data_IF_115977379551
#
_entry.id   IF_115977379551
#
_cell.length_a   1.000
_cell.length_b   1.000
_cell.length_c   1.000
_cell.angle_alpha   90.00
_cell.angle_beta   90.00
_cell.angle_gamma   90.00
#
_symmetry.space_group_name_H-M   'P 1'
#
loop_
_entity.id
_entity.type
_entity.pdbx_description
1 polymer ?
#
# COMPACT_ATOMS: atom_id res chain seq x y z
N UNK A 1 -19.95 -39.01 -22.79
CA UNK A 1 -19.64 -37.50 -23.65
C UNK A 1 -20.42 -36.30 -22.91
N UNK A 2 -21.52 -36.31 -22.69
CA UNK A 2 -22.19 -35.41 -22.10
C UNK A 2 -22.08 -35.41 -20.30
N UNK A 3 -21.44 -35.69 -20.00
CA UNK A 3 -21.05 -35.90 -18.41
C UNK A 3 -19.71 -35.40 -18.62
N UNK A 4 -18.91 -36.04 -18.94
CA UNK A 4 -17.57 -35.29 -19.39
C UNK A 4 -17.37 -34.07 -19.64
N UNK A 5 -18.19 -33.57 -20.52
CA UNK A 5 -18.35 -32.38 -20.89
C UNK A 5 -18.66 -31.50 -20.14
N UNK A 6 -19.82 -31.57 -19.73
CA UNK A 6 -20.13 -31.15 -18.25
C UNK A 6 -19.05 -30.56 -17.27
N UNK A 7 -18.28 -31.47 -17.33
CA UNK A 7 -17.58 -31.85 -16.09
C UNK A 7 -15.97 -30.32 -16.45
N UNK A 8 -15.42 -30.64 -17.49
CA UNK A 8 -14.53 -29.63 -17.59
C UNK A 8 -15.26 -28.11 -19.04
N UNK A 9 -16.11 -28.29 -19.58
CA UNK A 9 -16.62 -26.64 -19.70
C UNK A 9 -16.66 -25.78 -18.91
N UNK A 10 -16.76 -25.56 -17.66
CA UNK A 10 -16.86 -24.44 -16.74
C UNK A 10 -15.22 -23.95 -16.73
N UNK A 11 -14.20 -24.21 -17.19
CA UNK A 11 -12.76 -23.89 -17.03
C UNK A 11 -12.60 -22.59 -16.95
N UNK A 12 -12.67 -21.94 -18.17
CA UNK A 12 -12.82 -20.51 -18.32
C UNK A 12 -13.90 -20.11 -17.83
N UNK A 13 -14.84 -20.18 -17.13
CA UNK A 13 -16.01 -19.10 -16.26
C UNK A 13 -15.66 -19.47 -14.87
N UNK A 14 -14.93 -20.39 -14.51
CA UNK A 14 -14.80 -20.21 -12.81
C UNK A 14 -12.93 -19.29 -13.07
N UNK A 15 -12.65 -19.33 -13.89
CA UNK A 15 -10.98 -18.51 -14.40
C UNK A 15 -11.83 -16.49 -14.11
N UNK A 16 -12.61 -16.69 -15.43
CA UNK A 16 -13.34 -15.26 -15.05
C UNK A 16 -14.34 -14.91 -13.65
N UNK A 17 -14.60 -15.79 -13.22
CA UNK A 17 -15.71 -15.86 -12.00
C UNK A 17 -14.50 -15.02 -10.76
N UNK A 18 -13.54 -15.96 -11.04
CA UNK A 18 -12.28 -15.41 -9.82
C UNK A 18 -11.16 -14.03 -10.29
N UNK A 19 -11.27 -13.62 -11.24
CA UNK A 19 -10.65 -12.27 -11.98
C UNK A 19 -11.72 -11.30 -11.09
N UNK A 20 -12.60 -11.56 -11.80
CA UNK A 20 -14.18 -11.07 -11.23
C UNK A 20 -14.06 -10.18 -9.47
N UNK A 21 -13.64 -11.17 -8.90
CA UNK A 21 -13.89 -11.08 -7.93
C UNK A 21 -12.28 -10.26 -6.87
N UNK A 22 -11.39 -10.06 -7.58
CA UNK A 22 -10.13 -9.70 -7.32
C UNK A 22 -9.43 -9.00 -8.20
N UNK A 23 -10.37 -8.30 -9.27
CA UNK A 23 -10.00 -7.09 -10.42
C UNK A 23 -8.99 -6.18 -10.50
N UNK A 24 -8.06 -5.63 -11.08
CA UNK A 24 -7.18 -4.75 -10.71
C UNK A 24 -7.69 -3.45 -12.07
N UNK A 25 -8.66 -4.35 -12.76
CA UNK A 25 -9.19 -2.67 -13.74
C UNK A 25 -9.78 -2.00 -13.18
N UNK A 26 -9.50 -0.94 -14.04
CA UNK A 26 -10.40 0.81 -13.58
C UNK A 26 -10.60 1.47 -14.97
N UNK A 27 -11.86 2.15 -14.59
CA UNK A 27 -12.81 2.92 -15.28
C UNK A 27 -11.46 3.78 -16.86
N UNK A 28 -11.28 3.69 -17.75
CA UNK A 28 -10.18 4.37 -18.32
C UNK A 28 -10.89 4.40 -19.58
N UNK A 29 -10.63 5.49 -20.54
CA UNK A 29 -10.61 6.13 -22.17
C UNK A 29 -9.63 5.52 -22.68
N UNK A 30 -8.97 5.00 -22.28
CA UNK A 30 -7.41 3.77 -23.19
C UNK A 30 -7.67 2.41 -23.31
N UNK A 31 -8.24 2.20 -24.43
CA UNK A 31 -8.41 0.76 -24.58
C UNK A 31 -6.69 -0.23 -24.33
N UNK A 32 -5.98 -0.06 -24.57
CA UNK A 32 -4.37 -0.82 -23.93
C UNK A 32 -4.62 -0.49 -22.79
N UNK A 33 -4.63 -0.01 -21.76
CA UNK A 33 -4.76 -0.55 -20.15
C UNK A 33 -5.87 -1.57 -19.53
N UNK A 34 -7.32 -1.23 -20.38
CA UNK A 34 -7.57 -2.53 -19.99
C UNK A 34 -7.05 -4.12 -20.56
N UNK A 35 -6.09 -3.78 -21.75
CA UNK A 35 -5.50 -5.13 -22.09
C UNK A 35 -4.61 -5.54 -21.15
N UNK A 36 -4.16 -4.12 -20.81
CA UNK A 36 -2.87 -4.12 -19.41
C UNK A 36 -3.30 -4.86 -18.39
N UNK A 37 -4.54 -3.94 -17.63
CA UNK A 37 -5.07 -4.53 -16.32
C UNK A 37 -5.82 -6.36 -16.40
N UNK A 38 -6.36 -6.69 -17.96
CA UNK A 38 -6.03 -8.18 -18.10
C UNK A 38 -4.97 -9.03 -17.41
N UNK A 39 -3.64 -8.50 -18.18
CA UNK A 39 -2.43 -9.44 -18.31
C UNK A 39 -2.38 -9.42 -16.59
N UNK A 40 -2.41 -7.86 -16.01
CA UNK A 40 -2.39 -8.48 -14.37
C UNK A 40 -3.30 -9.29 -13.68
N UNK A 41 -4.31 -9.59 -13.89
CA UNK A 41 -5.47 -10.09 -13.12
C UNK A 41 -5.24 -12.05 -13.44
N UNK A 42 -4.99 -11.96 -14.95
CA UNK A 42 -4.40 -13.55 -15.57
C UNK A 42 -3.09 -14.15 -14.96
N UNK A 43 -1.78 -13.17 -14.41
CA UNK A 43 -0.86 -13.49 -14.57
C UNK A 43 -0.96 -13.62 -12.62
N UNK A 44 -1.90 -12.96 -11.60
CA UNK A 44 -2.03 -12.93 -10.89
C UNK A 44 -2.54 -14.39 -9.81
N UNK A 45 -3.36 -15.15 -11.17
CA UNK A 45 -4.10 -16.32 -10.93
C UNK A 45 -3.07 -17.49 -11.65
N UNK A 46 -2.67 -16.87 -11.83
CA UNK A 46 -1.37 -18.30 -13.01
C UNK A 46 -0.15 -18.17 -11.81
N UNK A 47 0.29 -16.85 -11.30
CA UNK A 47 1.37 -17.20 -9.98
C UNK A 47 0.71 -17.84 -8.89
N UNK A 48 -0.44 -17.80 -8.45
CA UNK A 48 -1.44 -18.54 -7.60
C UNK A 48 -1.31 -20.17 -7.90
N UNK A 49 -1.47 -20.90 -8.69
CA UNK A 49 -1.72 -21.71 -9.27
C UNK A 49 -0.31 -22.45 -9.02
N UNK A 50 0.95 -21.76 -9.79
CA UNK A 50 2.24 -22.14 -9.59
C UNK A 50 2.99 -22.62 -8.37
N UNK A 51 2.31 -21.29 -7.52
CA UNK A 51 2.79 -21.45 -5.61
C UNK A 51 2.16 -22.37 -5.22
N UNK A 52 0.86 -23.00 -5.29
CA UNK A 52 0.11 -23.80 -4.61
C UNK A 52 0.35 -25.05 -5.23
N UNK A 53 0.79 -25.60 -6.18
CA UNK A 53 1.61 -26.90 -6.87
C UNK A 53 2.72 -26.90 -6.05
N UNK A 54 3.69 -25.73 -6.24
CA UNK A 54 4.97 -26.05 -5.18
C UNK A 54 5.10 -25.93 -3.59
N UNK A 55 3.86 -24.90 -2.83
CA UNK A 55 3.50 -25.62 -1.75
C UNK A 55 2.41 -26.21 -1.46
N UNK A 56 1.82 -27.39 -1.41
CA UNK A 56 0.19 -27.57 -1.24
C UNK A 56 -0.12 -27.50 -0.11
N UNK A 57 0.55 -27.15 1.05
CA UNK A 57 0.40 -27.08 2.62
C UNK A 57 0.06 -25.87 2.81
N UNK A 58 0.28 -24.80 2.15
CA UNK A 58 0.01 -23.47 2.25
C UNK A 58 -1.36 -22.88 2.37
N UNK A 59 -1.84 -22.23 3.48
CA UNK A 59 -3.24 -22.24 4.03
C UNK A 59 -4.01 -22.94 3.31
N UNK A 60 -4.00 -24.34 3.52
CA UNK A 60 -5.22 -25.01 2.93
C UNK A 60 -6.24 -24.78 3.90
N UNK A 61 -7.57 -25.07 3.61
CA UNK A 61 -8.79 -24.56 4.40
C UNK A 61 -9.24 -23.12 4.65
N UNK A 62 -8.37 -22.73 4.05
CA UNK A 62 -8.91 -20.88 4.46
C UNK A 62 -9.44 -20.88 3.03
N UNK A 63 -10.88 -20.76 3.22
CA UNK A 63 -11.45 -19.82 1.93
C UNK A 63 -10.61 -18.94 1.15
N UNK A 64 -9.88 -17.81 1.98
CA UNK A 64 -9.90 -16.78 1.43
C UNK A 64 -8.34 -16.61 1.10
N UNK A 65 -7.42 -17.92 0.98
CA UNK A 65 -6.27 -18.06 0.54
C UNK A 65 -5.85 -17.69 -0.69
N UNK A 66 -6.61 -17.03 -1.63
CA UNK A 66 -6.54 -16.23 -2.75
C UNK A 66 -6.16 -14.93 -2.37
N UNK A 67 -7.03 -13.72 -1.05
CA UNK A 67 -6.59 -12.67 -1.06
C UNK A 67 -5.00 -12.88 -0.20
N UNK A 68 -4.73 -13.86 0.73
CA UNK A 68 -3.44 -13.78 1.16
C UNK A 68 -2.57 -13.74 0.49
N UNK A 69 -2.17 -14.15 -0.65
CA UNK A 69 -1.82 -14.43 -1.72
C UNK A 69 -1.26 -13.34 -2.45
N UNK A 70 -2.59 -12.59 -2.94
CA UNK A 70 -2.57 -11.10 -3.13
C UNK A 70 -1.88 -10.09 -2.15
N UNK A 71 -2.45 -10.02 -1.10
CA UNK A 71 -1.82 -9.08 -0.29
C UNK A 71 -0.15 -9.81 0.17
N UNK A 72 0.36 -10.41 -0.15
CA UNK A 72 1.70 -10.81 0.23
C UNK A 72 2.45 -10.67 -1.27
N UNK A 73 2.07 -11.15 -2.16
CA UNK A 73 2.36 -10.42 -3.82
C UNK A 73 2.76 -8.97 -3.77
N UNK A 74 1.36 -8.20 -3.23
CA UNK A 74 1.76 -6.92 -3.23
C UNK A 74 2.70 -6.19 -2.34
N UNK A 75 2.68 -6.69 -1.07
CA UNK A 75 4.10 -6.19 -0.37
C UNK A 75 5.18 -6.35 -1.33
N UNK A 76 5.35 -7.48 -1.82
CA UNK A 76 6.74 -7.68 -2.29
C UNK A 76 7.05 -6.88 -3.78
N UNK A 77 5.61 -7.31 -4.17
CA UNK A 77 6.27 -5.90 -5.04
C UNK A 77 6.31 -4.82 -5.24
N UNK A 78 5.97 -3.98 -3.68
CA UNK A 78 6.30 -2.94 -3.30
C UNK A 78 7.39 -2.41 -2.75
N UNK A 79 7.67 -3.69 -2.13
CA UNK A 79 9.16 -3.31 -1.10
C UNK A 79 9.77 -2.96 -1.34
N UNK A 80 10.75 -3.03 -2.57
CA UNK A 80 11.88 -2.16 -2.85
C UNK A 80 11.45 -0.51 -3.14
N UNK A 81 10.32 -0.18 -4.07
CA UNK A 81 10.03 1.43 -3.85
C UNK A 81 9.78 1.79 -2.31
N UNK A 82 8.66 1.10 -1.59
CA UNK A 82 8.30 1.89 -0.59
C UNK A 82 9.66 1.92 0.66
N UNK A 83 10.70 0.89 0.54
CA UNK A 83 11.85 1.02 1.02
C UNK A 83 12.75 2.79 1.11
N UNK A 84 12.79 2.92 -0.29
CA UNK A 84 13.19 4.13 -0.90
C UNK A 84 13.12 4.97 -0.28
N UNK A 85 10.88 5.25 -0.52
CA UNK A 85 10.24 6.27 0.32
C UNK A 85 10.94 6.60 1.45
N UNK A 86 10.91 5.85 2.40
CA UNK A 86 11.71 5.63 3.86
C UNK A 86 12.47 6.42 3.85
N UNK A 87 13.27 6.80 3.21
CA UNK A 87 14.55 7.40 3.03
C UNK A 87 14.63 8.62 2.98
N UNK A 88 13.00 8.87 2.15
CA UNK A 88 13.11 10.73 1.51
C UNK A 88 13.07 11.44 2.55
N UNK A 89 13.25 12.39 2.76
CA UNK A 89 13.45 13.58 3.75
C UNK A 89 11.63 14.54 4.38
N UNK A 90 11.25 14.53 3.00
CA UNK A 90 9.97 15.56 2.79
C UNK A 90 9.10 14.22 2.26
N UNK A 91 8.19 13.53 3.11
CA UNK A 91 6.99 12.62 3.02
C UNK A 91 6.22 13.77 3.04
N UNK A 92 4.55 13.71 2.80
CA UNK A 92 3.49 13.56 3.24
C UNK A 92 3.27 12.96 4.83
N UNK A 93 2.46 14.06 5.50
CA UNK A 93 2.13 12.89 6.75
C UNK A 93 1.35 11.52 6.32
N UNK A 94 0.63 11.25 5.77
CA UNK A 94 -0.26 10.65 4.92
C UNK A 94 0.18 9.66 4.37
N UNK A 95 1.37 9.58 4.06
CA UNK A 95 2.43 8.54 3.21
C UNK A 95 3.15 7.85 4.23
N UNK A 96 3.44 8.75 5.53
CA UNK A 96 4.57 8.28 6.40
C UNK A 96 3.23 7.47 7.16
N UNK A 97 2.17 7.91 7.60
CA UNK A 97 1.36 6.80 8.54
C UNK A 97 1.15 5.44 7.55
N UNK A 98 0.83 6.02 6.64
CA UNK A 98 0.80 4.30 5.54
C UNK A 98 1.83 3.87 5.57
N UNK A 99 2.54 4.08 5.22
CA UNK A 99 4.60 3.11 5.11
C UNK A 99 4.72 2.34 6.96
N UNK A 100 3.87 3.43 7.65
CA UNK A 100 3.94 2.85 9.51
C UNK A 100 2.86 1.42 9.81
N UNK A 101 2.12 2.02 9.04
CA UNK A 101 0.70 0.90 9.34
C UNK A 101 1.14 -0.41 8.52
N UNK A 102 2.49 -0.33 7.48
CA UNK A 102 3.10 -1.21 6.55
C UNK A 102 4.33 -1.96 7.74
N UNK A 103 4.25 -1.68 8.63
CA UNK A 103 6.18 -1.80 9.13
C UNK A 103 7.05 -0.87 8.72
N UNK A 104 6.89 0.04 7.86
CA UNK A 104 8.14 1.03 7.62
C UNK A 104 8.76 1.31 8.95
N UNK A 105 9.96 1.32 9.39
CA UNK A 105 10.94 2.08 10.03
C UNK A 105 10.86 3.37 9.30
N UNK A 106 10.23 4.48 9.70
CA UNK A 106 10.86 5.65 9.03
C UNK A 106 11.82 6.07 10.07
N UNK A 107 12.97 6.45 9.41
CA UNK A 107 13.98 7.72 10.28
C UNK A 107 12.60 8.78 10.88
N UNK A 108 12.58 8.88 12.17
CA UNK A 108 12.23 9.71 12.61
C UNK A 108 13.72 10.54 12.84
N UNK A 109 13.92 11.88 12.23
CA UNK A 109 14.89 12.33 12.54
C UNK A 109 15.04 12.41 14.09
N UNK A 110 15.86 11.73 14.81
CA UNK A 110 15.77 11.87 16.37
C UNK A 110 15.41 13.11 16.46
N UNK A 111 14.85 13.78 16.55
CA UNK A 111 13.91 15.25 17.82
C UNK A 111 14.76 14.27 18.98
N UNK A 112 15.94 13.88 19.32
CA UNK A 112 16.65 13.84 19.87
C UNK A 112 16.52 15.84 20.55
N UNK A 113 15.74 16.07 21.14
CA UNK A 113 15.68 17.01 22.09
C UNK A 113 15.93 16.50 23.11
N UNK A 114 17.29 16.32 23.66
CA UNK A 114 18.20 16.39 24.66
C UNK A 114 17.51 17.37 25.08
N UNK A 115 17.09 17.64 26.54
CA UNK A 115 16.84 18.70 27.15
C UNK A 115 17.55 19.42 27.53
N UNK A 116 18.42 20.23 26.45
CA UNK A 116 19.03 21.88 26.81
C UNK A 116 18.07 22.57 26.85
N UNK A 117 17.21 22.57 28.37
CA UNK A 117 16.61 23.55 28.57
C UNK A 117 17.32 24.75 29.09
N UNK A 118 17.74 25.22 27.98
CA UNK A 118 17.72 26.56 28.85
C UNK A 118 18.70 27.71 27.28
N UNK A 119 18.46 26.70 25.89
CA UNK A 119 19.45 27.80 24.96
C UNK A 119 18.95 27.71 23.54
N UNK A 120 17.66 26.93 23.07
CA UNK A 120 16.94 26.77 21.69
C UNK A 120 16.25 28.25 21.86
N UNK A 121 17.03 29.18 20.65
CA UNK A 121 16.25 29.97 19.80
C UNK A 121 15.11 29.63 19.06
N UNK A 122 14.34 29.80 19.62
CA UNK A 122 12.75 29.31 19.11
C UNK A 122 12.40 29.15 17.20
N UNK A 123 13.11 28.22 17.01
CA UNK A 123 12.94 28.47 15.41
C UNK A 123 11.31 28.42 14.99
N UNK A 124 11.28 29.15 13.78
CA UNK A 124 10.25 30.10 13.41
C UNK A 124 9.51 28.79 12.66
N UNK A 125 8.25 28.37 13.46
CA UNK A 125 7.24 26.93 12.70
C UNK A 125 6.29 27.55 11.76
N UNK A 126 5.47 27.22 11.40
CA UNK A 126 4.29 27.06 10.36
C UNK A 126 3.18 27.36 11.27
N UNK A 127 2.44 28.63 11.41
CA UNK A 127 1.15 29.35 12.33
C UNK A 127 0.13 27.84 11.91
N UNK A 128 -0.45 27.14 12.71
CA UNK A 128 -1.51 26.42 12.83
C UNK A 128 -3.08 27.06 13.00
N UNK A 129 -3.10 28.23 13.03
CA UNK A 129 -4.14 29.48 12.56
C UNK A 129 -4.20 29.82 11.14
N UNK A 130 -2.97 29.88 10.14
CA UNK A 130 -2.84 29.98 9.43
C UNK A 130 -3.16 29.39 8.23
N UNK A 131 -3.28 29.68 6.93
CA UNK A 131 -4.01 28.86 5.70
C UNK A 131 -2.22 28.24 5.35
N UNK A 132 -2.12 27.28 5.03
CA UNK A 132 -0.66 26.73 4.13
C UNK A 132 0.09 27.48 3.47
N UNK A 133 -0.99 28.49 2.23
CA UNK A 133 -0.27 29.54 1.47
C UNK A 133 -0.86 31.00 1.96
N UNK A 134 0.13 31.79 2.52
CA UNK A 134 1.67 32.02 2.20
C UNK A 134 2.42 31.24 2.60
N UNK A 135 2.15 30.38 4.45
CA UNK A 135 3.25 29.93 5.04
C UNK A 135 3.77 30.67 5.93
N UNK A 136 3.14 31.48 6.47
CA UNK A 136 3.29 32.55 7.67
C UNK A 136 3.95 31.70 8.73
N UNK A 137 5.33 32.19 9.20
CA UNK A 137 5.82 31.05 10.10
C UNK A 137 5.90 32.07 11.82
N UNK A 138 5.15 31.56 13.01
CA UNK A 138 5.39 32.29 14.35
C UNK A 138 6.45 31.07 14.94
N UNK A 139 6.82 32.09 16.00
CA UNK A 139 7.91 31.60 17.59
C UNK A 139 6.74 31.07 18.59
N UNK A 140 5.95 31.51 18.40
CA UNK A 140 4.79 31.12 19.77
C UNK A 140 4.32 29.71 19.73
N UNK A 141 3.51 29.43 20.82
CA UNK A 141 3.48 27.41 20.87
C UNK A 141 2.31 28.23 21.62
N UNK A 142 1.20 27.25 21.80
CA UNK A 142 0.10 27.39 22.44
C UNK A 142 0.38 26.70 23.80
N UNK A 143 0.46 27.30 25.31
CA UNK A 143 0.43 25.88 26.40
C UNK A 143 -0.79 25.01 26.38
N UNK A 144 -1.61 25.06 26.08
CA UNK A 144 -2.36 24.13 26.61
C UNK A 144 -2.76 23.28 25.05
N UNK A 145 -2.42 23.61 24.07
CA UNK A 145 -2.07 22.45 22.99
C UNK A 145 -0.71 22.09 22.29
N UNK A 146 0.13 22.88 22.59
CA UNK A 146 1.39 22.81 22.41
C UNK A 146 1.99 23.29 20.37
N UNK A 147 0.70 23.74 19.82
CA UNK A 147 0.82 24.36 18.08
C UNK A 147 1.47 25.63 18.19
N UNK A 148 1.79 25.70 17.55
CA UNK A 148 2.47 27.13 17.02
C UNK A 148 1.41 27.87 16.23
#
# INVERSE_FOLDING_TARGET
MIHDYNQTKFGVDVVDQCINNYTCRRITRRWPMIVFFNMIDIAAINSLNIWLDQNPDWNVGKKYFRRLFLEELSKSLTDSRNQRRVKQPRLAPKVKLALQSFGYELKTENLMVQDNIDNLVKTKKRCFLCPSHPGRKVRQICDACQKN
#
